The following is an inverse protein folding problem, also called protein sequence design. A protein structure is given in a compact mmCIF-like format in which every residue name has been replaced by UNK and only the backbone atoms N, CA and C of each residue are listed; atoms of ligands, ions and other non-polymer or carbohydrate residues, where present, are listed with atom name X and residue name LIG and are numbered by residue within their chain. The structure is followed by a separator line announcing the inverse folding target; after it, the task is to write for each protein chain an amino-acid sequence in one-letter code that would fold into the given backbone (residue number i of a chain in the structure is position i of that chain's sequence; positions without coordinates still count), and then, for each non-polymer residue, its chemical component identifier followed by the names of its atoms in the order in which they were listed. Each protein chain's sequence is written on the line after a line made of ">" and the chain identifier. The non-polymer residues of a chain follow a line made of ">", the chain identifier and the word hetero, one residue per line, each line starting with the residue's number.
data_IF_531319210621
#
_entry.id   IF_531319210621
#
_cell.length_a   1.000
_cell.length_b   1.000
_cell.length_c   1.000
_cell.angle_alpha   90.00
_cell.angle_beta   90.00
_cell.angle_gamma   90.00
#
_symmetry.space_group_name_H-M   'P 1'
#
loop_
_entity.id
_entity.type
_entity.pdbx_description
1 polymer ?
#
# COMPACT_ATOMS: atom_id res chain seq x y z
N UNK A 1 9.84 -5.45 -8.19
CA UNK A 1 8.39 -5.91 -7.61
C UNK A 1 7.45 -4.70 -7.65
N UNK A 2 6.13 -4.57 -7.38
CA UNK A 2 5.23 -3.53 -7.10
C UNK A 2 4.28 -3.61 -6.01
N UNK A 3 4.59 -3.17 -5.26
CA UNK A 3 3.73 -3.34 -4.09
C UNK A 3 2.63 -2.73 -4.02
N UNK A 4 1.49 -3.24 -4.01
CA UNK A 4 -0.68 -2.70 -4.22
C UNK A 4 -1.10 -3.59 -3.12
N UNK A 5 -1.73 -2.16 -2.76
CA UNK A 5 -3.17 -2.61 -1.46
C UNK A 5 -4.52 -2.37 -2.43
N UNK A 6 -5.08 -3.56 -2.42
CA UNK A 6 -6.53 -3.58 -3.17
C UNK A 6 -7.31 -4.72 -2.66
N UNK A 7 -8.89 -3.81 -1.90
CA UNK A 7 -9.50 -4.86 -1.50
C UNK A 7 -10.35 -5.69 -1.61
N UNK A 8 -9.17 -6.57 -3.02
CA UNK A 8 -9.94 -7.76 -3.75
C UNK A 8 -9.37 -9.11 -3.34
N UNK A 9 -9.48 -9.91 -2.21
CA UNK A 9 -9.59 -11.13 -2.59
C UNK A 9 -8.89 -11.85 -3.42
N UNK A 10 -7.60 -12.25 -3.46
CA UNK A 10 -7.52 -13.53 -4.70
C UNK A 10 -6.51 -14.80 -4.52
N UNK A 11 -6.89 -16.07 -3.88
CA UNK A 11 -6.28 -17.15 -3.57
C UNK A 11 -5.83 -17.70 -4.13
N UNK A 12 -4.31 -18.05 -4.09
CA UNK A 12 -2.97 -17.99 -4.58
C UNK A 12 -2.77 -19.81 -4.72
N UNK A 13 -2.86 -20.41 -5.81
CA UNK A 13 -2.52 -21.95 -5.70
C UNK A 13 -1.80 -22.29 -7.29
N UNK A 14 -0.66 -23.14 -6.76
CA UNK A 14 0.03 -23.62 -7.80
C UNK A 14 1.45 -23.06 -8.07
N UNK A 15 2.64 -23.19 -7.85
CA UNK A 15 4.13 -23.35 -8.11
C UNK A 15 4.21 -24.58 -8.79
N UNK A 16 4.71 -24.04 -10.05
CA UNK A 16 5.58 -25.42 -10.74
C UNK A 16 6.46 -24.56 -11.09
N UNK A 17 7.88 -24.65 -11.68
CA UNK A 17 9.22 -24.65 -12.28
C UNK A 17 8.71 -24.16 -13.95
N UNK A 18 9.74 -23.04 -14.21
CA UNK A 18 10.71 -22.54 -15.50
C UNK A 18 11.57 -22.02 -15.19
N UNK A 19 13.06 -21.95 -16.04
CA UNK A 19 13.89 -21.19 -15.76
C UNK A 19 13.97 -19.96 -16.17
N UNK A 20 14.92 -18.71 -15.74
CA UNK A 20 15.02 -17.85 -16.30
C UNK A 20 14.62 -16.52 -17.30
N UNK A 21 13.90 -16.01 -16.45
CA UNK A 21 14.36 -14.20 -16.20
C UNK A 21 14.07 -14.34 -14.78
N UNK A 22 14.30 -13.14 -14.38
CA UNK A 22 14.16 -12.28 -13.05
C UNK A 22 12.82 -12.47 -12.93
N UNK A 23 11.65 -13.03 -12.44
CA UNK A 23 10.36 -12.86 -12.53
C UNK A 23 9.65 -11.66 -11.66
N UNK A 24 9.38 -10.86 -11.74
CA UNK A 24 8.61 -9.80 -11.19
C UNK A 24 7.61 -10.07 -10.72
N UNK A 25 7.49 -10.03 -9.37
CA UNK A 25 6.15 -10.42 -8.59
C UNK A 25 5.47 -9.03 -8.18
N UNK A 26 4.07 -9.38 -8.20
CA UNK A 26 3.15 -7.97 -7.31
C UNK A 26 3.18 -8.36 -5.39
N UNK A 27 3.46 -7.57 -4.40
CA UNK A 27 2.87 -7.91 -3.44
C UNK A 27 1.89 -7.39 -3.36
N UNK A 28 0.40 -8.13 -2.71
CA UNK A 28 -0.76 -7.57 -2.49
C UNK A 28 -1.11 -7.85 -0.89
N UNK A 29 -1.74 -6.85 -0.24
CA UNK A 29 -2.27 -6.64 0.34
C UNK A 29 -3.65 -6.08 0.55
N UNK A 30 -4.41 -6.60 1.64
CA UNK A 30 -6.03 -6.22 1.83
C UNK A 30 -5.87 -4.78 2.39
N UNK A 31 -5.28 -4.03 3.21
CA UNK A 31 -5.05 -3.07 4.12
C UNK A 31 -3.45 -2.48 3.75
N UNK A 32 -3.18 -0.96 4.55
CA UNK A 32 -2.39 -0.46 4.93
C UNK A 32 -1.13 -0.82 5.93
N UNK A 33 -2.12 -2.00 6.91
CA UNK A 33 -2.17 -2.33 8.65
C UNK A 33 -0.93 -3.60 8.14
N UNK A 34 -1.59 -4.31 7.53
CA UNK A 34 -1.09 -5.64 7.08
C UNK A 34 0.05 -5.84 5.87
N UNK A 35 0.14 -4.61 5.33
CA UNK A 35 1.31 -4.05 4.40
C UNK A 35 2.77 -3.34 5.60
N UNK A 36 2.40 -2.95 5.93
CA UNK A 36 3.06 -1.83 7.02
C UNK A 36 3.70 -3.21 8.60
N UNK A 37 2.60 -4.53 8.82
CA UNK A 37 3.79 -5.55 9.30
C UNK A 37 4.49 -6.56 8.71
N UNK A 38 4.03 -6.65 7.13
CA UNK A 38 5.13 -7.06 6.34
C UNK A 38 6.47 -6.46 6.17
N UNK A 39 6.42 -5.13 5.92
CA UNK A 39 7.54 -4.36 5.35
C UNK A 39 8.44 -4.05 6.72
N UNK A 40 7.62 -3.42 7.89
CA UNK A 40 8.37 -2.80 9.07
C UNK A 40 8.47 -4.01 10.22
N UNK A 41 7.48 -4.39 10.66
CA UNK A 41 7.88 -5.20 11.46
C UNK A 41 8.14 -6.72 11.72
N UNK A 42 8.26 -7.14 10.43
CA UNK A 42 8.28 -8.26 10.14
C UNK A 42 9.93 -7.70 9.45
N UNK A 43 10.04 -6.79 8.93
CA UNK A 43 11.30 -6.25 8.20
C UNK A 43 12.00 -7.05 6.71
N UNK A 44 10.32 -7.41 6.07
CA UNK A 44 10.65 -7.67 4.97
C UNK A 44 11.20 -6.65 3.54
N UNK A 45 12.42 -7.11 3.34
CA UNK A 45 12.68 -6.23 2.10
C UNK A 45 12.59 -6.75 0.86
N UNK A 46 11.76 -6.14 -0.20
CA UNK A 46 11.16 -6.36 -1.31
C UNK A 46 12.30 -5.42 -2.68
N UNK A 47 13.91 -6.51 -2.27
CA UNK A 47 14.78 -5.27 -2.84
C UNK A 47 14.96 -3.86 -3.45
N UNK A 48 14.66 -2.99 -4.75
CA UNK A 48 14.80 -2.23 -4.63
C UNK A 48 13.41 -1.53 -4.54
N UNK A 49 12.40 -2.04 -4.60
CA UNK A 49 11.07 -1.48 -4.32
C UNK A 49 10.71 -0.20 -3.17
N UNK A 50 10.53 0.87 -3.78
CA UNK A 50 10.40 1.79 -2.39
C UNK A 50 9.21 2.57 -1.97
N UNK A 51 8.17 2.22 -3.66
CA UNK A 51 6.98 2.57 -3.46
C UNK A 51 5.62 1.46 -3.29
N UNK A 52 4.87 2.27 -2.13
CA UNK A 52 3.74 0.86 -2.03
C UNK A 52 3.00 1.72 -2.34
N UNK A 53 1.40 1.13 -3.30
CA UNK A 53 0.67 2.03 -3.92
C UNK A 53 -0.52 1.42 -3.48
N UNK A 54 -1.47 2.36 -2.61
CA UNK A 54 -2.54 2.33 -2.01
C UNK A 54 -3.96 2.23 -3.04
N UNK A 55 -4.17 1.65 -3.59
CA UNK A 55 -5.33 1.55 -4.18
C UNK A 55 -6.71 2.13 -3.61
N UNK A 56 -7.88 2.41 -4.61
CA UNK A 56 -9.28 3.20 -3.76
C UNK A 56 -9.41 2.23 -2.70
N UNK A 57 -9.68 3.40 -2.14
CA UNK A 57 -10.12 2.82 -0.47
C UNK A 57 -11.66 3.71 -0.16
N UNK A 58 -13.05 2.87 -0.04
CA UNK A 58 -14.03 3.21 -0.48
C UNK A 58 -14.46 4.10 0.91
N UNK A 59 -15.14 4.86 0.79
CA UNK A 59 -15.74 5.89 2.39
C UNK A 59 -16.64 4.59 3.03
N UNK A 60 -16.44 4.41 4.76
CA UNK A 60 -16.72 4.02 6.01
C UNK A 60 -16.82 4.22 6.87
N UNK A 61 -17.31 4.42 8.23
CA UNK A 61 -17.75 4.73 9.39
C UNK A 61 -15.99 4.73 9.98
N UNK A 62 -15.52 6.09 10.22
CA UNK A 62 -14.23 6.26 11.10
C UNK A 62 -13.30 6.55 9.59
N UNK A 63 -13.89 6.58 8.47
CA UNK A 63 -12.67 6.88 7.39
C UNK A 63 -12.63 8.08 7.07
N UNK A 64 -11.54 8.85 7.38
CA UNK A 64 -11.49 10.61 6.42
C UNK A 64 -10.79 10.28 5.09
N UNK A 65 -11.85 11.15 4.31
CA UNK A 65 -11.59 11.60 2.98
C UNK A 65 -10.70 12.21 2.50
N UNK A 66 -9.82 11.37 1.95
CA UNK A 66 -8.42 11.90 1.05
C UNK A 66 -8.75 12.87 -0.82
N UNK A 67 -9.74 11.85 -1.08
CA UNK A 67 -10.04 11.92 -2.56
C UNK A 67 -11.30 11.37 -3.05
N UNK A 68 -11.56 11.39 -4.27
CA UNK A 68 -12.73 10.49 -4.92
C UNK A 68 -12.47 8.97 -4.83
N UNK A 69 -12.81 8.39 -4.22
CA UNK A 69 -12.89 7.14 -3.73
C UNK A 69 -11.56 6.37 -3.38
N UNK A 70 -11.27 7.42 -1.93
CA UNK A 70 -10.26 7.39 -1.35
C UNK A 70 -10.30 8.26 0.20
N UNK A 71 -10.59 7.07 1.14
CA UNK A 71 -11.05 7.58 2.42
C UNK A 71 -9.98 6.35 3.33
N UNK A 72 -9.42 6.23 4.56
CA UNK A 72 -8.59 6.24 5.10
C UNK A 72 -9.34 6.22 6.49
N UNK A 73 -8.84 5.39 7.64
CA UNK A 73 -8.95 5.19 9.12
C UNK A 73 -7.91 5.92 9.68
N UNK A 74 -7.68 6.32 10.87
CA UNK A 74 -6.78 6.58 11.77
C UNK A 74 -5.75 5.61 11.73
N UNK A 75 -5.67 4.28 12.02
CA UNK A 75 -5.42 2.80 12.16
C UNK A 75 -4.10 3.37 10.95
N UNK A 76 -5.13 3.14 9.71
CA UNK A 76 -4.25 2.99 8.06
C UNK A 76 -3.65 4.00 7.81
N UNK A 77 -3.71 5.49 8.71
CA UNK A 77 -2.65 6.38 8.37
C UNK A 77 -1.67 6.43 9.40
N UNK A 78 -1.43 5.64 10.34
CA UNK A 78 -0.98 5.10 11.28
C UNK A 78 0.18 4.20 10.49
N UNK A 79 -0.51 2.95 9.80
CA UNK A 79 0.26 2.55 9.21
C UNK A 79 1.05 3.41 7.71
N UNK A 80 0.68 4.18 7.09
CA UNK A 80 1.40 4.85 6.53
C UNK A 80 1.88 5.59 6.58
N UNK A 81 2.08 6.45 7.66
CA UNK A 81 3.47 6.97 8.99
C UNK A 81 4.22 6.34 8.69
N UNK A 82 4.28 4.94 9.57
CA UNK A 82 4.94 4.02 9.66
C UNK A 82 6.11 3.33 8.50
N UNK A 83 5.12 3.17 7.46
CA UNK A 83 5.78 3.16 5.88
C UNK A 83 7.14 4.09 5.12
N UNK A 84 6.59 5.45 5.74
CA UNK A 84 6.89 6.63 5.24
C UNK A 84 7.78 6.41 5.82
N UNK A 85 8.22 6.50 7.27
CA UNK A 85 9.23 6.98 8.02
C UNK A 85 10.35 5.39 8.14
N UNK A 86 9.96 4.13 7.95
CA UNK A 86 10.90 3.20 7.09
C UNK A 86 11.59 3.59 5.71
N UNK A 87 10.81 4.77 5.24
CA UNK A 87 11.78 5.05 4.00
C UNK A 87 10.87 4.87 2.41
N UNK A 88 9.77 4.53 2.88
CA UNK A 88 8.53 3.94 1.44
C UNK A 88 8.04 5.12 1.17
N UNK A 89 8.30 5.19 -0.11
CA UNK A 89 6.63 6.66 -0.35
C UNK A 89 5.46 5.85 -0.78
N UNK A 90 4.91 6.36 0.09
CA UNK A 90 3.41 6.04 0.15
C UNK A 90 2.46 6.64 -1.02
N UNK A 91 1.87 6.15 -1.98
CA UNK A 91 1.16 7.15 -2.87
C UNK A 91 -0.25 6.55 -2.94
N UNK A 92 -1.50 7.43 -3.10
CA UNK A 92 -2.48 7.01 -3.23
C UNK A 92 -3.17 7.13 -4.83
N UNK A 93 -3.33 6.07 -5.10
CA UNK A 93 -3.59 5.64 -6.62
C UNK A 93 -4.44 4.90 -7.27
N UNK A 94 -5.58 5.06 -7.69
CA UNK A 94 -6.01 3.65 -8.59
C UNK A 94 -5.62 3.00 -9.68
N UNK A 95 -5.09 4.26 -10.58
CA UNK A 95 -4.08 4.04 -11.88
C UNK A 95 -3.00 4.94 -11.68
N UNK A 96 -2.05 4.51 -12.21
CA UNK A 96 -0.57 5.58 -12.35
C UNK A 96 -0.78 7.04 -12.54
N UNK A 97 -1.69 7.09 -13.54
CA UNK A 97 -1.81 8.67 -14.34
C UNK A 97 -3.05 9.15 -13.37
N UNK A 98 -4.44 8.56 -12.39
CA UNK A 98 -5.14 8.72 -11.53
C UNK A 98 -4.57 9.19 -9.85
N UNK A 99 -3.00 9.34 -9.89
CA UNK A 99 -2.86 9.32 -8.49
C UNK A 99 -3.42 10.70 -8.08
N UNK A 100 -4.04 10.64 -6.82
CA UNK A 100 -4.20 11.40 -5.94
C UNK A 100 -3.24 12.62 -5.39
N UNK A 101 -2.12 11.94 -4.81
CA UNK A 101 -0.81 12.35 -4.12
C UNK A 101 -0.52 11.25 -3.36
N UNK A 102 1.06 11.55 -2.53
CA UNK A 102 1.61 11.21 -1.53
C UNK A 102 1.40 11.05 -0.45
N UNK A 103 1.62 10.20 0.32
CA UNK A 103 1.43 10.54 2.05
C UNK A 103 1.46 11.97 2.61
N UNK A 104 2.47 12.49 2.41
CA UNK A 104 3.26 14.02 2.96
C UNK A 104 1.59 15.12 2.64
N UNK A 105 1.02 14.57 1.45
CA UNK A 105 0.02 15.79 1.14
C UNK A 105 -1.16 15.70 2.25
N UNK A 106 -1.12 14.51 2.77
CA UNK A 106 -2.64 13.79 3.89
C UNK A 106 -2.36 13.91 5.29
N UNK A 107 -0.83 13.37 5.82
CA UNK A 107 -0.64 13.25 6.61
C UNK A 107 -1.47 14.33 8.04
N UNK A 108 -1.48 15.37 7.66
CA UNK A 108 -1.68 16.77 8.77
C UNK A 108 -3.12 16.12 9.00
N UNK A 109 -4.19 15.67 8.11
CA UNK A 109 -5.28 15.29 8.33
C UNK A 109 -5.34 14.27 9.70
N UNK A 110 -4.22 13.94 10.26
CA UNK A 110 -4.28 12.65 11.12
C UNK A 110 -3.10 12.92 12.22
N UNK A 111 -2.98 14.31 11.88
CA UNK A 111 -1.99 14.97 13.47
C UNK A 111 -0.60 14.84 13.30
N UNK A 112 -0.09 14.52 12.12
CA UNK A 112 1.27 14.09 11.78
C UNK A 112 2.10 15.24 11.01
#
# INVERSE_FOLDING_TARGET
>A
MVIRISDKTQNYSKVTKLLVKPKKYFLITKNPVDMKELLVDDGFVPNDVKTVVIGPCNDRPGATKLGQNQSITQEEADACEALTNAGYTVLFALLKETAIGTWDKFRSKFGY
#
